data_IF_488235113062
#
_entry.id   IF_488235113062
#
_cell.length_a   1.000
_cell.length_b   1.000
_cell.length_c   1.000
_cell.angle_alpha   90.00
_cell.angle_beta   90.00
_cell.angle_gamma   90.00
#
_symmetry.space_group_name_H-M   'P 1'
#
loop_
_entity.id
_entity.type
_entity.pdbx_description
1 polymer ?
#
# COMPACT_ATOMS: atom_id res chain seq x y z
N UNK A 1 35.31 -3.87 3.21
CA UNK A 1 35.12 -1.91 3.10
C UNK A 1 33.51 -1.61 2.86
N UNK A 2 32.76 -1.93 3.54
CA UNK A 2 31.28 -1.79 2.67
C UNK A 2 30.83 -0.34 2.66
N UNK A 3 30.88 0.22 1.43
CA UNK A 3 30.69 1.78 1.27
C UNK A 3 29.18 1.59 2.18
N UNK A 4 28.91 2.22 3.12
CA UNK A 4 27.58 2.55 3.86
C UNK A 4 26.71 2.76 2.76
N UNK A 5 25.12 2.17 2.31
CA UNK A 5 24.27 2.49 1.13
C UNK A 5 23.49 3.47 2.09
N UNK A 6 23.39 4.79 1.38
CA UNK A 6 23.32 6.40 1.55
C UNK A 6 21.60 6.21 1.41
N UNK A 7 20.84 6.78 1.36
CA UNK A 7 19.27 6.17 1.00
C UNK A 7 19.40 8.10 0.83
N UNK A 8 19.25 8.77 -0.51
CA UNK A 8 18.60 10.38 -1.20
C UNK A 8 16.89 10.51 -0.69
N UNK A 9 16.36 10.55 0.54
CA UNK A 9 14.69 11.13 0.13
C UNK A 9 14.39 11.92 -0.74
N UNK A 10 13.52 11.43 -1.97
CA UNK A 10 13.08 12.36 -2.97
C UNK A 10 11.72 13.28 -2.44
N UNK A 11 10.75 12.76 -1.44
CA UNK A 11 10.03 13.46 -0.93
C UNK A 11 9.06 12.41 -1.76
N UNK A 12 8.75 11.64 -1.81
CA UNK A 12 7.45 11.16 -2.20
C UNK A 12 6.60 10.61 -1.16
N UNK A 13 5.42 11.52 -1.72
CA UNK A 13 3.84 11.02 -0.68
C UNK A 13 3.62 9.98 -1.38
N UNK A 14 3.08 9.13 0.18
CA UNK A 14 2.28 8.19 0.52
C UNK A 14 1.18 7.39 -1.30
N UNK A 15 0.94 8.99 -1.85
CA UNK A 15 0.03 9.21 -2.88
C UNK A 15 0.36 8.38 -3.89
N UNK A 16 1.65 8.76 -4.14
CA UNK A 16 2.62 7.73 -5.31
C UNK A 16 2.46 6.08 -5.63
N UNK A 17 2.46 5.28 -4.18
CA UNK A 17 2.39 4.41 -4.22
C UNK A 17 1.08 3.63 -4.40
N UNK A 18 -0.66 4.55 -4.44
CA UNK A 18 -2.02 4.20 -4.84
C UNK A 18 -1.96 3.84 -6.45
N UNK A 19 -1.16 4.04 -7.50
CA UNK A 19 -1.56 3.56 -8.92
C UNK A 19 -1.91 1.86 -8.70
N UNK A 20 -1.19 1.42 -7.66
CA UNK A 20 -1.51 -0.22 -7.74
C UNK A 20 -1.19 -0.60 -6.47
N UNK A 21 -2.30 -0.83 -6.05
CA UNK A 21 -2.73 -1.62 -4.67
C UNK A 21 -2.76 -3.41 -4.88
N UNK A 22 -2.09 -4.30 -3.67
CA UNK A 22 -1.79 -5.51 -3.90
C UNK A 22 -3.33 -5.89 -2.79
N UNK A 23 -3.93 -6.53 -3.04
CA UNK A 23 -5.36 -6.49 -1.90
C UNK A 23 -5.78 -7.97 -1.53
N UNK A 24 -6.39 -8.73 -0.65
CA UNK A 24 -6.90 -10.13 -1.17
C UNK A 24 -8.14 -9.75 -1.61
N UNK A 25 -8.24 -11.02 -2.97
CA UNK A 25 -9.41 -11.13 -3.10
C UNK A 25 -10.83 -11.31 -2.78
N UNK A 26 -11.88 -10.58 -2.69
CA UNK A 26 -13.21 -11.31 -2.20
C UNK A 26 -13.43 -12.38 -2.35
N UNK A 27 -13.44 -13.42 -3.51
CA UNK A 27 -14.07 -14.34 -4.52
C UNK A 27 -12.98 -15.59 -3.86
N UNK A 28 -11.97 -15.81 -3.98
CA UNK A 28 -10.92 -16.71 -3.91
C UNK A 28 -9.78 -16.18 -2.58
N UNK A 29 -9.78 -15.34 -2.25
CA UNK A 29 -8.72 -15.04 -0.94
C UNK A 29 -7.32 -14.84 -1.34
N UNK A 30 -7.06 -15.27 -2.77
CA UNK A 30 -5.94 -14.99 -3.17
C UNK A 30 -5.39 -13.32 -3.86
N UNK A 31 -4.58 -12.80 -4.62
CA UNK A 31 -4.25 -11.88 -4.56
C UNK A 31 -4.60 -11.02 -5.40
N UNK A 32 -5.74 -9.92 -5.58
CA UNK A 32 -5.97 -9.41 -6.41
C UNK A 32 -5.05 -7.99 -6.69
N UNK A 33 -5.55 -6.55 -7.41
CA UNK A 33 -4.93 -5.96 -7.56
C UNK A 33 -6.28 -4.65 -7.66
N UNK A 34 -5.92 -3.90 -7.33
CA UNK A 34 -6.66 -2.66 -7.35
C UNK A 34 -5.92 -1.10 -8.41
N UNK A 35 -6.67 -0.82 -8.92
CA UNK A 35 -5.72 0.08 -10.05
C UNK A 35 -6.92 1.18 -10.64
N UNK A 36 -6.26 2.46 -11.05
CA UNK A 36 -7.14 3.54 -11.85
C UNK A 36 -7.80 2.57 -12.97
N UNK A 37 -8.96 3.11 -13.25
CA UNK A 37 -9.68 2.33 -14.32
C UNK A 37 -9.02 3.12 -15.66
N UNK A 38 -8.61 2.67 -16.84
CA UNK A 38 -8.08 2.91 -18.05
C UNK A 38 -9.19 3.98 -18.68
N UNK A 39 -8.52 5.13 -19.05
CA UNK A 39 -9.19 5.93 -19.80
C UNK A 39 -9.09 7.40 -18.94
N UNK A 40 -8.91 7.49 -17.99
CA UNK A 40 -8.96 7.82 -17.15
C UNK A 40 -8.35 9.34 -17.25
N UNK A 41 -8.43 10.72 -17.33
CA UNK A 41 -7.46 11.87 -16.89
C UNK A 41 -6.33 11.39 -16.75
N UNK A 42 -5.27 11.96 -17.60
CA UNK A 42 -3.72 12.03 -17.03
C UNK A 42 -3.28 12.54 -15.82
N UNK A 43 -2.81 11.61 -15.22
CA UNK A 43 -2.17 12.39 -13.70
C UNK A 43 -1.31 13.28 -13.68
N UNK A 44 -1.31 14.72 -13.17
CA UNK A 44 -0.81 15.36 -12.96
C UNK A 44 0.29 15.42 -11.77
N UNK A 45 -0.26 14.92 -10.81
CA UNK A 45 0.47 15.40 -9.52
C UNK A 45 0.15 13.75 -8.71
N UNK A 46 0.78 12.69 -8.00
CA UNK A 46 0.32 11.87 -7.11
C UNK A 46 -0.90 11.94 -6.55
N UNK A 47 -1.30 13.21 -5.80
CA UNK A 47 -2.68 12.71 -5.58
C UNK A 47 -4.20 13.03 -6.08
N UNK A 48 -3.89 13.23 -7.09
CA UNK A 48 -4.83 12.79 -7.71
C UNK A 48 -5.20 11.33 -8.49
N UNK A 49 -4.48 10.57 -7.93
CA UNK A 49 -4.65 9.13 -7.79
C UNK A 49 -5.55 8.87 -6.42
N UNK A 50 -5.92 9.89 -5.75
CA UNK A 50 -6.92 9.54 -4.68
C UNK A 50 -8.48 9.90 -5.13
N UNK A 51 -8.42 10.47 -6.38
CA UNK A 51 -9.99 10.62 -6.77
C UNK A 51 -9.90 9.90 -8.01
N UNK A 52 -9.47 9.19 -8.49
CA UNK A 52 -9.71 8.08 -9.33
C UNK A 52 -10.47 7.32 -9.53
N UNK A 53 -11.55 6.66 -10.12
CA UNK A 53 -12.25 5.36 -10.18
C UNK A 53 -11.64 4.79 -10.15
N UNK A 54 -11.46 3.58 -9.83
CA UNK A 54 -11.21 3.02 -9.61
C UNK A 54 -11.44 1.32 -9.89
N UNK A 55 -10.76 0.01 -10.57
CA UNK A 55 -10.99 -1.04 -10.69
C UNK A 55 -10.55 -1.82 -9.99
N UNK A 56 -10.99 -3.35 -9.16
CA UNK A 56 -10.62 -4.32 -8.50
C UNK A 56 -10.15 -5.53 -9.76
N UNK A 57 -9.46 -6.20 -10.07
CA UNK A 57 -8.85 -7.20 -11.23
C UNK A 57 -8.50 -8.63 -10.15
N UNK A 58 -8.94 -9.71 -10.04
CA UNK A 58 -7.47 -10.61 -9.29
C UNK A 58 -7.93 -11.98 -10.48
N UNK A 59 -6.51 -11.92 -11.18
CA UNK A 59 -5.99 -12.98 -12.02
C UNK A 59 -6.12 -14.42 -12.14
N UNK A 60 -6.54 -15.12 -10.42
CA UNK A 60 -6.42 -16.05 -10.44
C UNK A 60 -7.99 -16.40 -10.57
N UNK A 61 -8.89 -15.96 -10.39
CA UNK A 61 -10.71 -16.18 -10.09
C UNK A 61 -11.28 -15.53 -11.14
N UNK A 62 -11.20 -14.61 -11.75
CA UNK A 62 -11.56 -13.70 -12.43
C UNK A 62 -12.22 -12.40 -12.13
N UNK A 63 -12.69 -12.44 -11.26
CA UNK A 63 -12.78 -11.05 -10.13
C UNK A 63 -12.67 -10.06 -10.40
N UNK A 64 -13.79 -9.08 -10.68
CA UNK A 64 -14.19 -7.84 -10.86
C UNK A 64 -14.59 -6.94 -10.25
N UNK A 65 -14.26 -6.30 -9.69
CA UNK A 65 -15.35 -5.11 -9.10
C UNK A 65 -14.83 -3.51 -9.43
N UNK A 66 -15.72 -2.82 -9.28
CA UNK A 66 -15.50 -0.92 -9.81
C UNK A 66 -15.71 -0.23 -8.36
N UNK A 67 -15.19 0.92 -8.40
CA UNK A 67 -15.29 1.54 -7.19
C UNK A 67 -15.01 3.61 -8.05
N UNK A 68 -16.54 4.28 -7.40
CA UNK A 68 -16.63 5.70 -8.22
C UNK A 68 -16.34 6.21 -6.88
N UNK A 69 -15.26 7.82 -6.98
CA UNK A 69 -15.34 8.52 -5.76
C UNK A 69 -16.75 8.90 -6.02
N UNK A 70 -16.89 9.34 -4.24
CA UNK A 70 -18.40 10.06 -3.77
C UNK A 70 -17.75 11.35 -4.36
N UNK A 71 -19.29 12.06 -4.83
CA UNK A 71 -19.26 13.18 -5.24
C UNK A 71 -19.67 14.17 -4.22
N UNK A 72 -19.21 15.43 -3.71
CA UNK A 72 -19.79 16.11 -2.57
C UNK A 72 -19.83 17.46 -3.32
N UNK A 73 -20.80 18.16 -3.58
CA UNK A 73 -21.02 20.09 -4.30
C UNK A 73 -20.49 19.69 -5.70
N UNK A 74 -20.59 18.91 -6.32
CA UNK A 74 -20.12 18.63 -7.49
C UNK A 74 -18.48 18.11 -7.42
N UNK A 75 -17.90 18.25 -6.39
CA UNK A 75 -16.47 17.79 -6.57
C UNK A 75 -16.13 16.32 -6.40
N UNK A 76 -15.04 15.58 -6.16
CA UNK A 76 -15.24 14.33 -6.17
C UNK A 76 -14.12 14.66 -4.71
N UNK A 77 -14.72 13.36 -3.63
CA UNK A 77 -14.22 13.29 -2.43
C UNK A 77 -12.99 12.21 -2.42
N UNK A 78 -11.62 12.89 -2.26
CA UNK A 78 -11.02 11.84 -2.15
C UNK A 78 -10.67 10.44 -1.20
N UNK A 79 -10.08 9.15 -1.37
CA UNK A 79 -9.80 8.91 -0.11
C UNK A 79 -8.69 9.44 0.74
N UNK A 80 -8.59 8.50 2.01
CA UNK A 80 -7.31 8.79 3.19
C UNK A 80 -6.65 7.48 3.32
N UNK A 81 -5.09 7.99 3.09
CA UNK A 81 -4.56 6.84 2.93
C UNK A 81 -4.07 6.68 3.81
N UNK A 82 -3.31 5.47 4.56
CA UNK A 82 -2.10 5.02 5.52
C UNK A 82 -3.34 4.16 6.56
N UNK A 83 -3.46 3.11 6.04
CA UNK A 83 -4.00 1.95 6.94
C UNK A 83 -3.69 0.66 6.50
N UNK A 84 -3.80 -0.60 7.05
CA UNK A 84 -3.70 -2.01 6.78
C UNK A 84 -4.61 -2.26 5.71
N UNK A 85 -5.88 -1.56 5.81
CA UNK A 85 -6.91 -1.56 4.68
C UNK A 85 -6.89 -0.99 3.39
N UNK A 86 -6.79 -1.05 2.10
CA UNK A 86 -6.90 -0.08 1.16
C UNK A 86 -8.00 0.82 1.31
N UNK A 87 -7.91 1.86 0.26
CA UNK A 87 -8.63 2.72 0.80
C UNK A 87 -10.15 3.51 -0.40
N UNK A 88 -10.16 2.09 -1.02
CA UNK A 88 -11.31 2.24 -2.09
C UNK A 88 -12.42 1.12 -1.97
N UNK A 89 -12.09 -0.33 -1.77
CA UNK A 89 -13.00 -1.49 -1.54
C UNK A 89 -13.22 -1.54 -0.10
N UNK A 90 -12.43 -1.33 1.08
CA UNK A 90 -12.00 -1.59 2.65
C UNK A 90 -11.67 -2.99 2.38
N UNK A 91 -10.99 -3.78 1.33
CA UNK A 91 -10.05 -5.06 1.33
C UNK A 91 -8.34 -4.68 2.14
N UNK A 92 -8.26 -6.14 3.09
CA UNK A 92 -7.09 -6.01 3.65
C UNK A 92 -6.28 -6.50 2.31
N UNK A 93 -4.94 -5.62 2.87
CA UNK A 93 -3.77 -5.45 1.77
C UNK A 93 -3.14 -6.85 1.70
N UNK A 94 -2.65 -7.19 0.73
CA UNK A 94 -1.99 -8.84 0.68
C UNK A 94 -0.92 -8.65 0.91
N UNK A 95 0.17 -7.08 1.06
CA UNK A 95 1.27 -6.99 1.65
C UNK A 95 1.29 -6.56 3.41
N UNK A 96 0.84 -7.58 3.99
CA UNK A 96 1.17 -7.58 5.74
C UNK A 96 1.67 -8.46 6.23
N UNK A 97 2.52 -8.14 7.12
CA UNK A 97 2.91 -8.85 7.95
C UNK A 97 3.09 -8.70 9.63
N UNK A 98 3.14 -9.57 10.89
CA UNK A 98 3.26 -9.42 12.20
C UNK A 98 5.00 -8.89 12.17
N UNK A 99 5.38 -7.58 12.67
CA UNK A 99 6.65 -7.30 12.80
C UNK A 99 6.75 -6.41 14.05
N UNK A 100 7.64 -6.57 14.99
CA UNK A 100 7.57 -5.78 16.29
C UNK A 100 6.37 -5.80 17.12
N UNK A 101 5.62 -7.02 17.08
CA UNK A 101 4.15 -6.96 17.99
C UNK A 101 3.55 -5.71 17.35
N UNK A 102 3.74 -5.62 15.81
CA UNK A 102 2.42 -4.77 15.39
C UNK A 102 2.14 -5.36 13.83
N UNK A 103 1.59 -4.62 12.95
CA UNK A 103 1.32 -4.64 11.46
C UNK A 103 1.87 -4.00 10.85
N UNK A 104 3.30 -4.65 9.89
CA UNK A 104 3.71 -3.80 8.90
C UNK A 104 3.25 -4.29 7.39
N UNK A 105 3.23 -3.24 6.78
CA UNK A 105 2.15 -3.47 5.24
C UNK A 105 2.73 -2.29 4.68
N UNK A 106 2.21 -2.60 3.36
CA UNK A 106 2.57 -1.97 1.82
C UNK A 106 1.57 -1.72 1.00
N UNK A 107 1.78 -0.88 0.14
CA UNK A 107 0.18 -1.27 -1.57
C UNK A 107 1.08 -1.93 -2.12
N UNK A 108 2.48 -1.76 -2.61
CA UNK A 108 2.90 -2.76 -3.37
C UNK A 108 4.39 -3.03 -3.20
N UNK A 109 5.09 -3.26 -3.96
CA UNK A 109 6.25 -3.65 -4.17
C UNK A 109 7.49 -2.24 -4.35
N UNK A 110 6.69 -1.26 -5.09
CA UNK A 110 7.40 0.33 -4.99
C UNK A 110 7.66 0.58 -3.95
N UNK A 111 6.70 0.88 -3.06
CA UNK A 111 6.17 0.84 -1.45
C UNK A 111 7.11 0.24 -0.60
N UNK A 112 7.56 -1.16 -0.81
CA UNK A 112 8.35 -2.30 -0.01
C UNK A 112 9.55 -1.42 -0.35
N UNK A 113 10.03 -1.16 -1.60
CA UNK A 113 11.28 -1.29 -1.85
C UNK A 113 11.77 0.46 -1.21
N UNK A 114 10.56 1.42 -1.34
CA UNK A 114 10.73 2.86 -0.59
C UNK A 114 11.06 2.40 0.80
N UNK A 115 10.36 1.88 1.44
CA UNK A 115 10.91 1.59 2.80
C UNK A 115 11.99 0.94 3.27
N UNK A 116 12.34 -0.14 2.38
CA UNK A 116 13.61 -1.00 2.39
C UNK A 116 14.86 -0.23 2.20
N UNK A 117 14.86 0.73 1.35
CA UNK A 117 15.82 2.40 1.23
C UNK A 117 15.81 2.74 2.02
N UNK A 118 14.76 2.96 2.55
CA UNK A 118 14.79 4.15 3.65
C UNK A 118 15.61 3.44 4.94
N UNK A 119 14.65 2.78 5.57
CA UNK A 119 14.91 1.93 6.93
C UNK A 119 16.13 1.47 6.89
N UNK A 120 16.76 0.40 5.74
CA UNK A 120 18.00 0.03 6.31
C UNK A 120 19.31 1.02 5.55
N UNK A 121 19.38 2.32 5.06
CA UNK A 121 20.07 3.19 4.89
C UNK A 121 20.58 3.44 6.45
N UNK A 122 21.93 2.97 6.45
CA UNK A 122 22.72 3.11 8.13
C UNK A 122 22.63 4.79 8.43
N UNK A 123 23.73 5.59 7.08
CA UNK A 123 23.27 7.24 7.30
C UNK A 123 21.88 7.61 6.31
N UNK A 124 20.84 8.33 7.44
CA UNK A 124 19.90 8.88 7.05
C UNK A 124 20.67 10.61 6.95
N UNK A 125 20.51 10.86 5.36
CA UNK A 125 20.70 11.92 5.53
C UNK A 125 19.74 12.64 5.18
N UNK A 126 19.45 13.75 6.61
CA UNK A 126 18.16 14.49 6.73
C UNK A 126 18.20 15.71 5.41
N UNK A 127 17.73 15.47 4.32
CA UNK A 127 18.50 15.98 2.90
C UNK A 127 17.39 17.22 3.32
N UNK A 128 17.40 18.28 2.28
CA UNK A 128 16.72 19.56 1.93
C UNK A 128 15.28 19.03 2.76
N UNK A 129 14.38 20.48 3.59
CA UNK A 129 13.53 20.32 4.14
C UNK A 129 12.29 18.96 3.68
N UNK A 130 12.54 17.71 3.66
CA UNK A 130 11.73 16.89 3.29
C UNK A 130 9.91 17.68 3.58
N UNK A 131 9.29 17.96 2.42
CA UNK A 131 7.85 18.55 2.53
C UNK A 131 7.22 17.53 3.58
N UNK A 132 6.32 18.39 4.36
CA UNK A 132 5.60 17.96 5.37
C UNK A 132 4.59 16.69 4.85
N UNK A 133 4.59 16.58 3.32
CA UNK A 133 3.41 15.69 2.53
C UNK A 133 4.61 15.13 2.60
N UNK A 134 5.37 14.35 2.90
CA UNK A 134 6.25 13.25 2.61
C UNK A 134 5.99 11.57 3.29
N UNK A 135 6.45 10.77 2.58
CA UNK A 135 5.89 9.96 3.72
C UNK A 135 6.91 8.97 4.48
N UNK A 136 8.39 9.41 4.47
CA UNK A 136 9.11 9.42 5.30
C UNK A 136 8.92 9.95 6.79
N UNK A 137 8.46 11.19 6.88
CA UNK A 137 8.76 11.73 8.20
C UNK A 137 7.15 11.15 8.95
N UNK A 138 6.11 10.89 7.72
CA UNK A 138 5.41 9.84 8.68
C UNK A 138 5.05 8.81 9.21
N UNK A 139 6.37 7.95 8.98
CA UNK A 139 6.45 6.66 9.14
C UNK A 139 6.29 6.52 10.69
N UNK A 140 5.30 5.40 11.25
CA UNK A 140 5.40 5.40 12.95
C UNK A 140 6.83 5.03 13.41
N UNK A 141 7.11 5.79 15.10
CA UNK A 141 8.66 5.75 15.47
C UNK A 141 8.89 3.90 15.46
N UNK A 142 7.62 3.58 16.18
CA UNK A 142 8.25 2.36 15.91
C UNK A 142 9.33 1.51 15.04
N UNK A 143 8.66 1.68 13.67
CA UNK A 143 9.19 1.54 12.27
C UNK A 143 10.33 2.10 12.01
N UNK A 144 10.81 3.39 12.57
CA UNK A 144 12.43 4.12 12.38
C UNK A 144 13.37 3.78 13.50
N UNK A 145 12.58 3.28 14.74
CA UNK A 145 13.20 2.95 15.98
C UNK A 145 14.46 1.84 15.57
N UNK A 146 15.87 2.49 16.32
CA UNK A 146 16.92 1.88 16.22
C UNK A 146 16.69 -0.22 16.18
N UNK A 147 15.73 -0.09 17.97
CA UNK A 147 15.41 -1.82 18.47
C UNK A 147 14.91 -2.58 17.48
N UNK A 148 14.20 -1.88 16.76
CA UNK A 148 13.20 -2.48 15.55
C UNK A 148 13.97 -2.67 14.49
N UNK A 149 14.90 -2.21 14.12
CA UNK A 149 15.23 -1.96 12.56
C UNK A 149 15.23 -3.37 11.67
N UNK A 150 16.44 -4.14 12.83
CA UNK A 150 16.48 -5.43 12.19
C UNK A 150 15.66 -6.32 11.35
N UNK A 151 14.26 -6.36 12.26
CA UNK A 151 12.95 -7.25 12.33
C UNK A 151 12.25 -6.42 11.58
N UNK A 152 12.41 -4.83 11.17
CA UNK A 152 11.28 -4.09 10.20
C UNK A 152 12.45 -4.68 8.35
N UNK A 153 13.72 -4.43 8.54
CA UNK A 153 13.95 -5.22 7.66
C UNK A 153 13.74 -6.49 6.78
N UNK A 154 13.70 -7.24 8.11
CA UNK A 154 13.32 -8.55 7.59
C UNK A 154 11.58 -8.78 6.73
N UNK A 155 10.77 -8.16 8.14
CA UNK A 155 9.74 -8.10 7.42
C UNK A 155 9.22 -7.43 6.47
N UNK A 156 10.06 -6.25 6.07
CA UNK A 156 9.90 -5.78 4.18
C UNK A 156 10.27 -6.78 3.26
N UNK A 157 11.88 -7.81 3.71
CA UNK A 157 12.39 -8.73 2.47
C UNK A 157 10.93 -10.24 2.43
N UNK A 158 10.72 -9.90 3.71
CA UNK A 158 9.33 -11.33 3.57
C UNK A 158 8.22 -10.74 3.35
N UNK A 159 7.63 -9.03 2.44
CA UNK A 159 6.71 -8.75 2.15
C UNK A 159 6.75 -8.97 0.61
N UNK A 160 8.18 -8.35 0.38
CA UNK A 160 8.79 -8.22 -0.81
C UNK A 160 8.66 -10.05 -1.79
N UNK A 161 8.69 -10.91 -0.91
CA UNK A 161 8.96 -11.98 -1.08
C UNK A 161 7.27 -12.98 -1.52
N UNK A 162 6.47 -11.93 -0.60
CA UNK A 162 5.20 -12.34 -0.45
C UNK A 162 4.43 -11.92 -2.03
N UNK A 163 5.17 -10.50 -2.76
CA UNK A 163 4.12 -10.07 -3.72
C UNK A 163 4.55 -10.69 -4.76
N UNK A 164 5.69 -11.43 -4.87
CA UNK A 164 5.71 -12.66 -6.31
C UNK A 164 4.71 -13.88 -5.96
N UNK A 165 3.85 -13.81 -4.63
CA UNK A 165 3.10 -15.14 -5.03
C UNK A 165 1.78 -14.46 -4.65
N UNK A 166 0.43 -15.35 -5.13
CA UNK A 166 -0.64 -15.02 -5.18
C UNK A 166 -1.87 -15.98 -4.60
N UNK A 167 -1.22 -17.21 -4.34
CA UNK A 167 -2.43 -18.41 -3.85
C UNK A 167 -2.63 -18.16 -2.20
N UNK A 168 -4.12 -18.04 -1.96
CA UNK A 168 -4.48 -17.73 -0.66
C UNK A 168 -3.71 -18.48 0.52
N UNK A 169 -2.68 -19.27 0.11
CA UNK A 169 -2.51 -20.06 1.43
C UNK A 169 -0.49 -19.30 1.06
N UNK A 170 -0.26 -19.04 0.39
CA UNK A 170 0.72 -17.66 0.18
C UNK A 170 1.02 -16.40 1.50
N UNK A 171 -0.37 -16.32 1.71
CA UNK A 171 -0.55 -15.10 2.45
C UNK A 171 -0.20 -15.66 3.93
N UNK A 172 0.95 -15.12 4.89
CA UNK A 172 0.67 -15.05 6.59
C UNK A 172 -0.57 -14.47 7.09
N UNK A 173 -0.72 -15.80 8.18
CA UNK A 173 -1.33 -15.22 9.03
C UNK A 173 -0.83 -13.94 9.59
N UNK A 174 -2.42 -13.12 9.42
CA UNK A 174 -2.29 -11.88 9.87
C UNK A 174 -3.66 -11.58 10.46
N UNK A 175 -3.67 -11.48 11.99
CA UNK A 175 -5.11 -11.65 12.72
C UNK A 175 -5.57 -10.59 12.21
N UNK A 176 -6.75 -10.67 11.51
CA UNK A 176 -7.47 -9.66 10.29
C UNK A 176 -8.40 -9.28 11.30
N UNK A 177 -8.55 -7.96 11.99
CA UNK A 177 -9.48 -7.26 13.23
C UNK A 177 -10.54 -6.52 11.86
N UNK A 178 -10.19 -6.43 10.80
CA UNK A 178 -11.53 -6.15 9.75
C UNK A 178 -12.18 -7.29 9.27
N UNK A 179 -13.13 -7.56 9.49
CA UNK A 179 -14.33 -8.01 8.87
C UNK A 179 -15.14 -7.02 8.48
N UNK A 180 -14.36 -6.67 6.81
CA UNK A 180 -14.87 -5.62 6.08
C UNK A 180 -16.16 -6.20 5.71
N UNK A 181 -17.49 -5.05 6.00
CA UNK A 181 -18.75 -5.11 5.80
C UNK A 181 -18.75 -6.22 4.32
N UNK A 182 -19.40 -6.44 4.37
CA UNK A 182 -19.22 -7.02 2.45
C UNK A 182 -20.76 -5.42 2.01
N UNK A 183 -19.90 -4.60 1.12
CA UNK A 183 -20.28 -3.23 0.14
C UNK A 183 -20.99 -4.13 -0.79
N UNK A 184 -22.40 -4.11 -0.23
CA UNK A 184 -23.66 -5.13 -1.40
C UNK A 184 -23.70 -4.30 -2.53
N UNK A 185 -23.01 -5.45 -3.94
CA UNK A 185 -22.63 -4.75 -5.07
C UNK A 185 -24.28 -5.27 -5.62
N UNK A 186 -24.95 -3.88 -5.74
CA UNK A 186 -26.16 -3.50 -7.31
C UNK A 186 -25.45 -4.63 -7.91
N UNK A 187 -25.91 -5.99 -8.57
CA UNK A 187 -25.89 -6.77 -9.49
C UNK A 187 -26.41 -5.51 -10.75
N UNK A 188 -26.02 -5.22 -12.09
CA UNK A 188 -26.06 -4.58 -13.24
C UNK A 188 -26.67 -6.70 -13.76
N UNK A 189 -27.62 -6.30 -13.62
CA UNK A 189 -28.45 -7.92 -14.85
C UNK A 189 -28.85 -6.84 -16.22
#
# INVERSE_FOLDING_TARGET
MDAGQRHADRGAMLARFAARILVVCPCCSGRAVVVPRPGGPELRYSVDLLFLPRRLVCARCGATAEWEPERRGGARVGVTLGGPAEPFFGRPLWLQARCAGRLLWAYDIEHVDALAAYIGARLRERGSPSSSLAMIPRLPDWMTSAANRSEVVAGLAALRAQAARSAPEDRPDTADGSRARPQQRRATS
#
